data_IF_483469124373
#
_entry.id   IF_483469124373
#
_cell.length_a   1.000
_cell.length_b   1.000
_cell.length_c   1.000
_cell.angle_alpha   90.00
_cell.angle_beta   90.00
_cell.angle_gamma   90.00
#
_symmetry.space_group_name_H-M   'P 1'
#
loop_
_entity.id
_entity.type
_entity.pdbx_description
1 polymer ?
#
# COMPACT_ATOMS: atom_id res chain seq x y z
N UNK A 1 5.84 1.30 -17.18
CA UNK A 1 6.61 2.35 -15.90
C UNK A 1 6.31 1.36 -14.91
N UNK A 2 7.18 0.97 -14.00
CA UNK A 2 6.80 -0.24 -12.57
C UNK A 2 6.39 0.46 -11.55
N UNK A 3 5.63 -0.30 -11.38
CA UNK A 3 4.77 -0.73 -9.33
C UNK A 3 5.60 -0.25 -8.85
N UNK A 4 7.01 0.68 -8.23
CA UNK A 4 7.81 0.64 -7.42
C UNK A 4 7.31 1.23 -6.39
N UNK A 5 6.69 2.42 -7.00
CA UNK A 5 5.74 3.27 -5.51
C UNK A 5 5.37 2.39 -4.54
N UNK A 6 3.87 1.83 -5.25
CA UNK A 6 3.55 0.91 -4.73
C UNK A 6 4.41 0.31 -3.50
N UNK A 7 5.10 -0.92 -4.68
CA UNK A 7 5.80 -1.36 -3.78
C UNK A 7 6.59 -1.26 -2.37
N UNK A 8 6.87 -0.22 -2.61
CA UNK A 8 7.64 0.84 -1.04
C UNK A 8 6.72 1.43 -0.31
N UNK A 9 5.01 1.58 -0.37
CA UNK A 9 4.08 1.86 0.38
C UNK A 9 3.98 0.49 0.74
N UNK A 10 3.40 -0.60 0.15
CA UNK A 10 3.15 -1.77 0.98
C UNK A 10 4.59 -2.18 1.81
N UNK A 11 5.66 -2.27 1.29
CA UNK A 11 6.91 -2.40 2.26
C UNK A 11 6.94 -1.64 3.29
N UNK A 12 6.54 -0.37 3.84
CA UNK A 12 6.28 0.77 4.09
C UNK A 12 4.65 0.24 5.39
N UNK A 13 4.05 0.02 4.41
CA UNK A 13 2.90 -0.84 5.86
C UNK A 13 2.71 -1.92 6.32
N UNK A 14 3.98 -3.09 6.02
CA UNK A 14 4.62 -4.04 6.81
C UNK A 14 5.12 -3.84 7.91
N UNK A 15 5.85 -2.88 7.48
CA UNK A 15 7.20 -2.82 8.56
C UNK A 15 7.00 -1.57 9.61
N UNK A 16 5.80 -0.50 9.20
CA UNK A 16 5.44 0.30 10.03
C UNK A 16 3.90 0.20 10.67
N UNK A 17 3.61 -0.14 11.95
CA UNK A 17 2.77 -0.22 12.40
C UNK A 17 1.66 1.09 12.32
N UNK A 18 2.55 2.31 12.73
CA UNK A 18 1.79 3.47 12.72
C UNK A 18 0.83 3.64 10.93
N UNK A 19 1.83 3.46 10.25
CA UNK A 19 1.46 3.92 8.75
C UNK A 19 0.15 2.65 8.35
N UNK A 20 0.32 1.65 8.82
CA UNK A 20 -0.91 1.03 9.07
C UNK A 20 -1.88 1.07 9.76
N UNK A 21 -2.09 1.19 11.11
CA UNK A 21 -3.23 2.03 11.57
C UNK A 21 -3.99 3.37 10.16
N UNK A 22 -2.91 4.08 10.04
CA UNK A 22 -3.23 5.09 9.11
C UNK A 22 -4.00 5.11 7.93
N UNK A 23 -3.37 4.13 7.24
CA UNK A 23 -3.81 3.50 5.96
C UNK A 23 -5.21 3.04 6.17
N UNK A 24 -5.58 2.13 7.18
CA UNK A 24 -6.76 1.62 7.30
C UNK A 24 -7.78 2.41 7.82
N UNK A 25 -7.67 3.58 8.13
CA UNK A 25 -8.29 5.08 8.89
C UNK A 25 -8.50 5.48 7.56
N UNK A 26 -7.33 6.16 6.60
CA UNK A 26 -6.59 7.57 5.49
C UNK A 26 -6.14 6.46 4.61
N UNK A 27 -6.02 5.94 3.42
CA UNK A 27 -5.32 5.71 2.58
C UNK A 27 -4.57 6.91 2.12
N UNK A 28 -5.54 7.92 1.60
CA UNK A 28 -5.04 9.04 0.76
C UNK A 28 -4.40 9.65 1.75
N UNK A 29 -4.39 9.94 3.16
CA UNK A 29 -3.60 10.84 3.94
C UNK A 29 -2.10 9.94 4.41
N UNK A 30 -2.18 8.70 4.40
CA UNK A 30 -0.75 8.14 4.71
C UNK A 30 -0.09 7.99 3.55
N UNK A 31 -0.59 7.55 2.59
CA UNK A 31 0.03 7.74 0.78
C UNK A 31 0.80 9.41 1.05
N UNK A 32 -0.21 10.41 1.20
CA UNK A 32 0.67 11.85 1.45
C UNK A 32 1.64 12.02 2.32
N UNK A 33 1.73 11.34 3.66
CA UNK A 33 2.50 11.76 4.74
C UNK A 33 3.49 10.91 4.51
N UNK A 34 3.66 9.38 3.37
CA UNK A 34 4.79 8.70 3.18
C UNK A 34 5.22 9.71 2.29
N UNK A 35 5.02 10.47 1.58
CA UNK A 35 5.65 11.48 0.76
C UNK A 35 5.87 11.15 -1.12
N UNK A 36 4.95 9.85 -1.05
CA UNK A 36 4.84 8.79 -2.07
C UNK A 36 4.05 9.12 -3.33
N UNK A 37 4.03 9.60 -4.46
CA UNK A 37 3.18 9.98 -5.27
C UNK A 37 3.06 8.91 -6.43
N UNK A 38 1.87 7.81 -5.58
CA UNK A 38 0.84 7.19 -6.80
C UNK A 38 0.74 8.12 -7.83
N UNK A 39 0.97 6.96 -9.28
CA UNK A 39 0.01 7.59 -10.38
C UNK A 39 -1.43 7.10 -10.61
N UNK A 40 -2.01 7.14 -11.48
CA UNK A 40 -3.77 7.26 -11.18
C UNK A 40 -3.64 5.40 -11.62
N UNK A 41 -2.81 4.57 -11.75
CA UNK A 41 -2.96 3.36 -12.00
C UNK A 41 -2.32 2.36 -10.78
N UNK A 42 -1.41 3.14 -10.39
CA UNK A 42 -1.39 2.75 -8.78
C UNK A 42 -2.05 2.83 -7.99
N UNK A 43 -3.25 4.06 -8.13
CA UNK A 43 -4.33 4.71 -6.93
C UNK A 43 -5.12 3.27 -7.12
N UNK A 44 -5.36 2.98 -8.63
CA UNK A 44 -6.43 2.21 -8.65
C UNK A 44 -5.96 0.57 -8.08
N UNK A 45 -4.75 0.68 -7.62
CA UNK A 45 -4.41 -0.84 -7.53
C UNK A 45 -4.60 -1.10 -5.66
N UNK A 46 -3.65 0.46 -5.66
CA UNK A 46 -4.35 0.70 -4.20
C UNK A 46 -5.25 0.72 -3.56
N UNK A 47 -6.44 1.24 -4.20
CA UNK A 47 -7.79 1.37 -3.49
C UNK A 47 -8.02 -0.65 -3.42
N UNK A 48 -8.01 -1.19 -4.60
CA UNK A 48 -8.07 -2.75 -4.71
C UNK A 48 -7.80 -3.85 -3.66
N UNK A 49 -6.74 -2.87 -3.06
CA UNK A 49 -5.93 -3.48 -1.79
C UNK A 49 -6.91 -3.39 -0.57
N UNK A 50 -7.04 -4.88 -0.21
CA UNK A 50 -8.11 -5.33 0.76
C UNK A 50 -6.82 -4.56 2.05
N UNK A 51 -7.46 -3.11 3.01
CA UNK A 51 -6.24 -2.72 4.25
C UNK A 51 -6.78 -3.39 5.18
N UNK A 52 -8.00 -4.03 5.29
CA UNK A 52 -8.51 -4.67 6.86
C UNK A 52 -7.19 -6.14 6.58
N UNK A 53 -7.21 -6.74 5.67
CA UNK A 53 -6.09 -7.98 5.37
C UNK A 53 -5.38 -8.00 6.21
N UNK A 54 -5.02 -9.44 7.07
CA UNK A 54 -3.47 -9.48 8.28
C UNK A 54 -2.38 -9.51 7.12
N UNK A 55 -1.03 -9.17 7.51
CA UNK A 55 0.10 -9.10 7.14
C UNK A 55 0.57 -10.69 6.26
N UNK A 56 0.11 -11.46 5.91
CA UNK A 56 0.37 -12.64 4.91
C UNK A 56 -0.45 -12.60 4.16
N UNK A 57 -1.65 -12.24 3.99
CA UNK A 57 -2.85 -12.43 2.71
C UNK A 57 -2.01 -11.08 2.07
N UNK A 58 -1.98 -10.25 2.60
CA UNK A 58 -1.34 -9.01 1.64
C UNK A 58 0.03 -9.28 0.86
N UNK A 59 1.08 -9.77 1.95
CA UNK A 59 2.50 -10.57 1.02
C UNK A 59 2.01 -11.70 -0.36
N UNK A 60 1.20 -12.30 0.34
CA UNK A 60 0.92 -13.19 -0.87
C UNK A 60 -0.10 -12.25 -2.10
N UNK A 61 -0.50 -11.33 -1.98
CA UNK A 61 -1.04 -10.72 -3.18
C UNK A 61 0.06 -9.89 -4.12
N UNK A 62 0.52 -9.74 -3.57
CA UNK A 62 2.26 -8.82 -4.58
C UNK A 62 3.03 -9.68 -4.90
N UNK A 63 3.11 -10.84 -4.13
CA UNK A 63 4.08 -11.77 -4.97
C UNK A 63 3.52 -12.45 -5.98
N UNK A 64 2.35 -12.28 -6.52
CA UNK A 64 1.48 -13.19 -7.03
C UNK A 64 1.04 -11.85 -8.17
N UNK A 65 1.58 -10.82 -8.05
CA UNK A 65 1.58 -9.66 -9.37
C UNK A 65 2.96 -9.63 -9.65
N UNK A 66 3.82 -10.18 -9.52
CA UNK A 66 5.60 -9.95 -10.23
C UNK A 66 5.06 -11.60 -11.23
#
# INVERSE_FOLDING_TARGET
MGMQEVGKLIDKWINDLKFRSEIRKNPESAVQKSGIKLTKEEWNLFKNVDWSLSDEELKARINKGM
#
